data_IF_064548375615
#
_entry.id   IF_064548375615
#
_cell.length_a   1.000
_cell.length_b   1.000
_cell.length_c   1.000
_cell.angle_alpha   90.00
_cell.angle_beta   90.00
_cell.angle_gamma   90.00
#
_symmetry.space_group_name_H-M   'P 1'
#
loop_
_entity.id
_entity.type
_entity.pdbx_description
1 polymer ?
#
# COMPACT_ATOMS: atom_id res chain seq x y z
N UNK A 1 -22.35 -20.66 17.47
CA UNK A 1 -20.96 -20.78 16.68
C UNK A 1 -20.91 -21.13 15.44
N UNK A 2 -22.00 -20.13 14.53
CA UNK A 2 -21.46 -20.47 12.92
C UNK A 2 -21.11 -18.79 12.79
N UNK A 3 -21.18 -17.70 13.13
CA UNK A 3 -21.37 -16.40 12.51
C UNK A 3 -19.38 -15.74 12.78
N UNK A 4 -18.37 -16.29 13.59
CA UNK A 4 -17.73 -15.30 13.30
C UNK A 4 -16.91 -15.84 12.72
N UNK A 5 -16.43 -16.98 12.20
CA UNK A 5 -15.56 -17.71 10.96
C UNK A 5 -15.83 -17.00 9.91
N UNK A 6 -16.92 -17.03 9.35
CA UNK A 6 -17.72 -16.45 8.33
C UNK A 6 -16.82 -15.11 7.81
N UNK A 7 -16.67 -14.18 8.74
CA UNK A 7 -15.94 -12.64 8.76
C UNK A 7 -14.26 -12.53 8.37
N UNK A 8 -14.07 -13.63 8.97
CA UNK A 8 -12.19 -13.72 8.53
C UNK A 8 -12.00 -14.28 7.29
N UNK A 9 -13.04 -15.25 6.85
CA UNK A 9 -12.93 -15.63 5.51
C UNK A 9 -12.72 -14.64 4.32
N UNK A 10 -13.19 -13.72 4.45
CA UNK A 10 -13.41 -12.04 3.68
C UNK A 10 -12.18 -11.50 4.05
N UNK A 11 -11.39 -12.07 5.31
CA UNK A 11 -9.60 -10.57 5.48
C UNK A 11 -8.65 -11.84 4.57
N UNK A 12 -9.21 -13.54 4.08
CA UNK A 12 -8.17 -14.39 3.63
C UNK A 12 -8.06 -14.13 1.72
N UNK A 13 -8.57 -13.38 1.26
CA UNK A 13 -8.75 -13.00 0.13
C UNK A 13 -8.42 -11.45 -0.49
N UNK A 14 -7.38 -11.30 0.05
CA UNK A 14 -6.24 -10.57 -0.29
C UNK A 14 -4.77 -11.00 -0.78
N UNK A 15 -5.28 -11.72 -2.28
CA UNK A 15 -4.26 -12.37 -2.80
C UNK A 15 -3.79 -11.40 -3.68
N UNK A 16 -2.56 -11.73 -3.69
CA UNK A 16 -1.60 -10.74 -4.21
C UNK A 16 -1.80 -8.92 -5.49
N UNK A 17 -1.32 -8.57 -4.44
CA UNK A 17 -0.85 -7.37 -5.12
C UNK A 17 0.59 -6.81 -4.74
N UNK A 18 1.25 -7.88 -4.31
CA UNK A 18 3.07 -7.21 -4.40
C UNK A 18 3.52 -7.78 -5.30
N UNK A 19 2.73 -7.53 -6.91
CA UNK A 19 3.80 -7.21 -7.86
C UNK A 19 4.25 -6.21 -7.63
N UNK A 20 5.51 -5.78 -7.40
CA UNK A 20 6.83 -4.86 -7.79
C UNK A 20 6.03 -3.54 -8.69
N UNK A 21 5.03 -2.72 -7.92
CA UNK A 21 4.58 -1.07 -8.99
C UNK A 21 6.09 -0.07 -8.67
N UNK A 22 6.96 -0.34 -8.13
CA UNK A 22 8.20 0.04 -8.63
C UNK A 22 9.08 -0.78 -10.26
N UNK A 23 8.39 -0.08 -11.51
CA UNK A 23 8.18 -0.26 -12.62
C UNK A 23 8.05 0.72 -13.32
N UNK A 24 9.03 1.58 -13.87
CA UNK A 24 8.94 2.19 -15.27
C UNK A 24 10.65 2.37 -15.15
N UNK A 25 11.48 1.66 -15.67
CA UNK A 25 12.54 2.09 -16.29
C UNK A 25 13.71 1.74 -15.40
N UNK A 26 14.29 0.13 -15.82
CA UNK A 26 15.48 -0.08 -16.32
C UNK A 26 16.73 -0.70 -15.75
N UNK A 27 16.63 -1.71 -14.64
CA UNK A 27 18.00 -2.42 -15.88
C UNK A 27 18.25 -3.78 -15.61
N UNK A 28 18.55 -4.86 -16.20
CA UNK A 28 18.62 -5.78 -16.47
C UNK A 28 19.97 -6.52 -16.09
N UNK A 29 20.20 -7.48 -14.81
CA UNK A 29 21.33 -7.83 -14.77
C UNK A 29 21.67 -8.91 -14.54
N UNK A 30 21.30 -9.84 -15.65
CA UNK A 30 21.27 -11.64 -15.31
C UNK A 30 20.70 -11.78 -16.43
N UNK A 31 21.51 -11.98 -17.67
CA UNK A 31 20.86 -12.62 -18.92
C UNK A 31 21.22 -14.53 -18.93
N UNK A 32 20.65 -15.03 -19.35
CA UNK A 32 20.26 -16.33 -19.60
C UNK A 32 19.16 -17.18 -19.42
N UNK A 33 18.35 -17.76 -20.18
CA UNK A 33 17.37 -19.03 -19.68
C UNK A 33 16.13 -18.71 -20.04
N UNK A 34 15.88 -19.89 -21.23
CA UNK A 34 14.34 -19.68 -22.52
C UNK A 34 13.57 -19.63 -21.78
N UNK A 35 12.34 -19.27 -22.46
CA UNK A 35 10.94 -19.96 -23.04
C UNK A 35 9.78 -19.16 -21.95
N UNK A 36 9.32 -17.66 -22.48
CA UNK A 36 8.61 -17.51 -22.42
C UNK A 36 8.45 -16.07 -22.77
N UNK A 37 7.68 -15.52 -23.58
CA UNK A 37 7.38 -13.50 -23.56
C UNK A 37 6.48 -13.78 -22.58
N UNK A 38 7.07 -13.38 -20.74
CA UNK A 38 6.31 -12.74 -20.11
C UNK A 38 5.49 -11.30 -20.38
N UNK A 39 4.12 -11.82 -21.07
CA UNK A 39 3.07 -10.74 -21.31
C UNK A 39 3.73 -9.29 -20.66
N UNK A 40 4.47 -8.63 -21.57
CA UNK A 40 4.73 -7.25 -21.64
C UNK A 40 3.85 -6.17 -20.41
N UNK A 41 3.94 -6.31 -19.44
CA UNK A 41 3.11 -5.41 -18.45
C UNK A 41 2.10 -4.57 -19.16
N UNK A 42 0.96 -4.89 -19.35
CA UNK A 42 -0.29 -3.94 -19.90
C UNK A 42 0.49 -2.27 -19.38
N UNK A 43 0.58 -1.78 -20.36
CA UNK A 43 0.91 -0.25 -19.84
C UNK A 43 -0.18 -0.42 -19.15
N UNK A 44 0.06 0.35 -18.00
CA UNK A 44 -1.40 1.22 -17.30
C UNK A 44 -1.28 2.82 -17.47
N UNK A 45 -2.62 3.22 -17.74
CA UNK A 45 -2.59 4.24 -18.57
C UNK A 45 -2.91 4.65 -17.10
N UNK A 46 -3.38 6.81 -17.39
CA UNK A 46 -4.60 7.44 -16.63
C UNK A 46 -5.34 6.64 -16.20
N UNK A 47 -6.34 5.96 -16.78
CA UNK A 47 -7.62 6.04 -16.97
C UNK A 47 -7.51 4.56 -15.95
N UNK A 48 -6.52 4.15 -15.88
CA UNK A 48 -6.43 2.59 -14.96
C UNK A 48 -6.21 3.14 -13.50
N UNK A 49 -5.36 4.14 -12.92
CA UNK A 49 -5.27 4.69 -12.20
C UNK A 49 -6.27 5.89 -11.41
N UNK A 50 -6.84 6.03 -11.94
CA UNK A 50 -8.08 6.66 -12.01
C UNK A 50 -9.44 6.01 -11.09
N UNK A 51 -9.04 4.66 -12.14
CA UNK A 51 -10.45 3.44 -11.61
C UNK A 51 -9.86 2.77 -10.18
N UNK A 52 -8.14 2.56 -10.20
CA UNK A 52 -7.76 2.37 -9.01
C UNK A 52 -8.03 3.55 -7.96
N UNK A 53 -8.05 4.58 -8.08
CA UNK A 53 -8.35 5.51 -6.76
C UNK A 53 -9.72 5.50 -6.52
N UNK A 54 -10.45 5.52 -7.14
CA UNK A 54 -12.12 5.16 -7.17
C UNK A 54 -12.42 3.66 -6.23
N UNK A 55 -12.18 2.81 -6.80
CA UNK A 55 -11.74 1.41 -6.13
C UNK A 55 -11.50 1.51 -4.57
N UNK A 56 -9.95 2.09 -4.35
CA UNK A 56 -9.04 2.03 -3.28
C UNK A 56 -9.98 3.18 -2.11
N UNK A 57 -10.40 4.29 -2.99
CA UNK A 57 -11.26 5.49 -1.63
C UNK A 57 -12.43 4.46 -1.43
N UNK A 58 -13.33 3.74 -2.20
CA UNK A 58 -14.27 3.07 -1.57
C UNK A 58 -13.74 1.82 -0.41
N UNK A 59 -12.83 1.46 -0.46
CA UNK A 59 -12.04 0.24 0.06
C UNK A 59 -12.05 1.08 1.81
N UNK A 60 -11.26 1.98 1.49
CA UNK A 60 -10.41 3.05 2.82
C UNK A 60 -11.86 3.43 3.54
N UNK A 61 -13.05 3.95 3.23
CA UNK A 61 -13.77 4.34 3.79
C UNK A 61 -14.73 3.10 4.40
N UNK A 62 -14.88 1.99 3.60
CA UNK A 62 -15.38 0.88 4.21
C UNK A 62 -15.11 0.43 5.38
N UNK A 63 -13.26 0.14 5.41
CA UNK A 63 -12.74 -0.44 6.58
C UNK A 63 -12.37 0.91 7.61
N UNK A 64 -12.46 2.22 7.55
CA UNK A 64 -12.84 3.63 8.45
C UNK A 64 -13.96 2.99 9.41
N UNK A 65 -15.37 2.87 8.47
CA UNK A 65 -17.05 2.83 8.60
C UNK A 65 -16.51 1.53 9.75
N UNK A 66 -15.92 0.57 9.28
CA UNK A 66 -15.54 -0.62 9.62
C UNK A 66 -15.11 -0.79 11.27
N UNK A 67 -14.28 -0.23 11.42
CA UNK A 67 -13.40 0.21 12.58
C UNK A 67 -14.05 0.99 13.64
N UNK A 68 -14.42 1.92 13.34
CA UNK A 68 -16.16 2.87 13.93
C UNK A 68 -16.63 2.08 14.74
N UNK A 69 -17.40 0.86 13.86
CA UNK A 69 -18.33 0.00 14.46
C UNK A 69 -17.99 -0.62 15.44
N UNK A 70 -16.79 -1.52 15.59
CA UNK A 70 -16.11 -2.39 16.10
C UNK A 70 -15.56 -1.35 17.64
N UNK A 71 -14.83 -0.41 17.48
CA UNK A 71 -14.75 0.75 18.29
C UNK A 71 -15.78 0.27 19.71
N UNK A 72 -17.03 0.52 19.07
CA UNK A 72 -18.43 0.18 19.69
C UNK A 72 -19.02 -1.28 20.97
N UNK A 73 -18.09 -2.20 20.27
CA UNK A 73 -18.03 -3.19 20.87
C UNK A 73 -16.71 -3.89 21.76
N UNK A 74 -16.04 -2.75 21.72
CA UNK A 74 -14.37 -3.19 22.73
C UNK A 74 -14.66 -3.89 24.07
N UNK A 75 -15.74 -3.92 24.44
CA UNK A 75 -15.83 -4.19 25.96
C UNK A 75 -17.34 -5.63 25.84
N UNK A 76 -17.96 -5.81 24.84
CA UNK A 76 -18.53 -6.94 24.66
C UNK A 76 -18.08 -8.24 24.57
N UNK A 77 -17.71 -9.16 24.87
CA UNK A 77 -17.57 -10.49 25.42
C UNK A 77 -17.90 -11.32 23.93
N UNK A 78 -18.91 -10.87 23.68
CA UNK A 78 -19.85 -11.79 22.99
C UNK A 78 -19.04 -11.36 21.42
N UNK A 79 -18.68 -10.22 21.07
CA UNK A 79 -17.84 -9.68 19.95
C UNK A 79 -16.53 -10.04 20.08
N UNK A 80 -15.40 -9.85 20.90
CA UNK A 80 -14.28 -10.10 21.20
C UNK A 80 -14.07 -11.04 22.86
N UNK A 81 -13.59 -12.16 22.59
CA UNK A 81 -13.38 -12.70 23.89
C UNK A 81 -12.29 -12.01 25.20
N UNK A 82 -11.51 -12.01 24.27
CA UNK A 82 -10.48 -10.80 25.12
C UNK A 82 -10.05 -9.62 25.02
N UNK A 83 -9.37 -8.89 25.30
CA UNK A 83 -9.55 -7.07 24.93
C UNK A 83 -7.81 -7.30 24.32
N UNK A 84 -7.26 -8.49 24.10
CA UNK A 84 -6.03 -8.99 23.16
C UNK A 84 -6.48 -8.90 21.67
N UNK A 85 -8.07 -9.76 21.68
CA UNK A 85 -8.48 -10.06 20.21
C UNK A 85 -9.14 -8.95 19.68
N UNK A 86 -9.76 -8.22 20.04
CA UNK A 86 -10.67 -6.85 20.13
C UNK A 86 -9.05 -6.09 19.36
N UNK A 87 -7.88 -6.09 20.07
CA UNK A 87 -6.51 -5.23 19.93
C UNK A 87 -6.12 -5.63 18.03
N UNK A 88 -5.61 -7.24 18.38
CA UNK A 88 -5.43 -7.52 17.18
C UNK A 88 -6.12 -7.57 16.42
N UNK A 89 -7.95 -7.55 16.04
CA UNK A 89 -8.59 -7.12 14.99
C UNK A 89 -8.54 -6.10 14.56
N UNK A 90 -8.27 -5.24 15.26
CA UNK A 90 -8.24 -3.55 14.91
C UNK A 90 -7.26 -3.36 14.30
N UNK A 91 -5.74 -3.51 15.04
CA UNK A 91 -4.55 -3.42 14.22
C UNK A 91 -4.68 -4.31 12.68
N UNK A 92 -5.24 -5.11 12.33
CA UNK A 92 -5.39 -5.96 11.15
C UNK A 92 -6.29 -5.34 10.30
N UNK A 93 -7.07 -4.37 10.62
CA UNK A 93 -7.59 -3.63 9.97
C UNK A 93 -7.30 -2.52 9.71
N UNK A 94 -6.14 -1.73 10.76
CA UNK A 94 -5.61 -1.02 10.40
C UNK A 94 -4.62 -0.96 9.40
N UNK A 95 -3.61 -2.30 9.34
CA UNK A 95 -3.12 -2.61 8.37
C UNK A 95 -3.42 -2.96 7.11
N UNK A 96 -5.02 -3.61 6.93
CA UNK A 96 -5.72 -2.98 5.54
C UNK A 96 -5.89 -2.03 5.28
N UNK A 97 -5.84 -0.89 6.19
CA UNK A 97 -6.27 0.47 5.86
C UNK A 97 -4.80 0.86 5.08
N UNK A 98 -4.04 0.77 5.81
CA UNK A 98 -2.89 0.72 5.14
C UNK A 98 -2.14 1.00 4.00
N UNK A 99 -2.16 -0.78 3.78
CA UNK A 99 -2.34 -1.00 1.80
C UNK A 99 -2.87 -0.46 1.11
N UNK A 100 -4.19 0.21 1.52
CA UNK A 100 -5.03 0.52 0.87
C UNK A 100 -4.44 1.87 0.53
N UNK A 101 -4.13 2.99 1.63
CA UNK A 101 -3.82 4.12 1.23
C UNK A 101 -2.74 4.59 0.48
N UNK A 102 -1.48 3.37 1.02
CA UNK A 102 -0.04 3.16 -0.07
C UNK A 102 -0.91 3.06 -1.37
N UNK A 103 -1.67 1.93 -1.85
CA UNK A 103 -2.18 2.19 -3.20
C UNK A 103 -2.73 3.57 -3.60
N UNK A 104 -3.67 3.84 -2.65
CA UNK A 104 -4.23 5.11 -3.26
C UNK A 104 -3.25 6.43 -3.68
N UNK A 105 -1.82 6.41 -2.76
CA UNK A 105 -1.04 7.79 -3.01
C UNK A 105 -0.08 7.33 -4.06
N UNK A 106 0.25 5.58 -3.82
CA UNK A 106 1.51 5.15 -5.68
C UNK A 106 0.10 5.94 -7.05
N UNK A 107 -1.50 5.56 -6.86
CA UNK A 107 -1.69 5.58 -8.35
C UNK A 107 -1.95 6.80 -8.10
N UNK A 108 -1.77 7.82 -7.27
CA UNK A 108 -1.94 9.81 -7.59
C UNK A 108 -0.82 9.97 -8.12
N UNK A 109 0.66 9.40 -7.33
CA UNK A 109 2.04 9.90 -8.06
C UNK A 109 1.97 9.47 -9.51
N UNK A 110 1.73 8.09 -10.44
CA UNK A 110 1.73 7.75 -11.43
C UNK A 110 0.62 8.32 -12.18
N UNK A 111 -0.14 8.72 -12.16
CA UNK A 111 -0.86 9.79 -12.89
C UNK A 111 -0.04 11.16 -13.08
N UNK A 112 0.54 12.08 -12.02
CA UNK A 112 1.33 12.44 -12.08
C UNK A 112 2.70 12.10 -13.26
N UNK A 113 2.96 11.43 -12.62
CA UNK A 113 4.34 11.06 -14.04
C UNK A 113 4.04 10.37 -15.13
N UNK A 114 2.58 10.25 -15.05
CA UNK A 114 2.23 9.76 -16.66
C UNK A 114 1.78 11.06 -17.74
N UNK A 115 1.40 12.21 -16.69
CA UNK A 115 0.52 13.53 -16.96
C UNK A 115 2.04 14.47 -17.85
N UNK A 116 2.85 14.36 -16.96
CA UNK A 116 3.90 15.29 -16.73
C UNK A 116 4.91 14.58 -17.40
N UNK A 117 5.23 13.28 -17.87
CA UNK A 117 5.76 11.93 -18.96
C UNK A 117 7.16 12.27 -18.00
N UNK A 118 7.20 12.27 -16.86
CA UNK A 118 8.09 12.22 -15.76
C UNK A 118 9.25 13.19 -15.56
N UNK A 119 8.51 14.43 -16.02
CA UNK A 119 9.39 15.51 -15.75
C UNK A 119 8.31 16.73 -14.99
N UNK A 120 8.68 16.53 -13.87
CA UNK A 120 7.85 17.34 -12.80
C UNK A 120 8.26 19.47 -12.70
N UNK A 121 6.99 19.86 -13.21
CA UNK A 121 7.05 21.36 -12.76
C UNK A 121 7.48 21.16 -11.46
N UNK A 122 7.97 22.40 -10.95
CA UNK A 122 8.17 22.81 -9.36
C UNK A 122 6.28 22.72 -9.01
N UNK A 123 5.24 23.08 -9.27
CA UNK A 123 4.09 22.95 -8.91
C UNK A 123 3.64 21.75 -8.35
N UNK A 124 4.27 20.96 -9.79
CA UNK A 124 4.11 19.05 -9.51
C UNK A 124 4.69 18.47 -8.67
N UNK A 125 5.96 18.92 -8.08
CA UNK A 125 6.43 18.42 -7.03
C UNK A 125 6.14 18.22 -6.32
N UNK A 126 5.37 19.68 -5.65
CA UNK A 126 4.79 19.46 -4.35
C UNK A 126 3.70 18.39 -3.98
N UNK A 127 3.06 18.43 -5.17
CA UNK A 127 1.75 17.22 -5.00
C UNK A 127 2.18 15.84 -4.96
N UNK A 128 3.42 15.60 -6.20
CA UNK A 128 4.79 14.49 -5.67
C UNK A 128 4.67 14.22 -4.59
N UNK A 129 5.76 15.06 -3.78
CA UNK A 129 6.04 15.10 -2.42
C UNK A 129 4.92 14.83 -1.59
N UNK A 130 3.34 15.22 -1.62
CA UNK A 130 2.58 14.41 -0.71
C UNK A 130 2.16 13.56 -1.23
N UNK A 131 2.14 13.18 -2.22
CA UNK A 131 1.95 11.78 -2.37
C UNK A 131 2.86 10.66 -1.44
N UNK A 132 4.22 10.71 -2.05
CA UNK A 132 4.68 10.41 -1.26
C UNK A 132 5.05 10.14 -0.05
N UNK A 133 4.93 11.17 0.63
CA UNK A 133 5.28 11.44 2.38
C UNK A 133 4.09 10.78 2.79
N UNK A 134 2.85 10.95 2.32
CA UNK A 134 1.32 9.98 2.61
C UNK A 134 1.73 8.49 2.71
N UNK A 135 2.26 8.30 1.45
CA UNK A 135 2.55 6.67 1.52
C UNK A 135 3.36 6.08 2.03
N UNK A 136 4.85 6.71 2.33
CA UNK A 136 5.91 6.37 3.01
C UNK A 136 5.02 6.44 4.81
N UNK A 137 4.43 7.24 5.29
CA UNK A 137 3.98 7.16 6.72
C UNK A 137 2.81 5.61 6.26
N UNK A 138 2.31 5.35 5.62
CA UNK A 138 1.30 4.90 6.04
C UNK A 138 2.01 3.16 5.36
N UNK A 139 3.33 3.02 4.94
CA UNK A 139 4.35 2.00 5.21
C UNK A 139 4.86 1.78 6.16
N UNK A 140 4.83 3.31 7.08
CA UNK A 140 5.97 2.80 8.00
C UNK A 140 4.97 2.70 9.30
N UNK A 141 3.86 2.71 8.99
CA UNK A 141 2.50 2.05 10.17
C UNK A 141 2.59 0.89 9.84
N UNK A 142 2.64 0.32 8.76
CA UNK A 142 2.03 -1.01 8.01
C UNK A 142 3.16 -2.08 8.95
N UNK A 143 4.50 -1.28 8.58
CA UNK A 143 5.33 -2.40 9.00
C UNK A 143 5.17 -2.55 10.74
N UNK A 144 5.44 -1.73 11.21
CA UNK A 144 5.28 -1.14 12.61
C UNK A 144 3.81 -2.60 13.53
N UNK A 145 3.13 -2.68 12.90
CA UNK A 145 2.09 -3.28 13.16
C UNK A 145 2.40 -4.75 12.52
N UNK A 146 2.50 -5.16 11.45
CA UNK A 146 3.07 -6.61 10.81
C UNK A 146 4.17 -7.02 11.54
N UNK A 147 5.38 -5.81 12.21
CA UNK A 147 6.33 -6.39 12.77
C UNK A 147 5.98 -6.99 13.99
N UNK A 148 4.83 -6.40 14.80
CA UNK A 148 4.03 -6.72 16.25
C UNK A 148 3.61 -7.94 15.97
N UNK A 149 3.00 -8.19 15.07
CA UNK A 149 2.23 -9.88 14.49
C UNK A 149 3.38 -10.96 13.91
N UNK A 150 4.35 -10.96 14.32
CA UNK A 150 5.22 -11.66 13.40
C UNK A 150 4.96 -13.56 13.02
N UNK A 151 4.43 -13.68 13.87
CA UNK A 151 3.82 -15.19 13.70
C UNK A 151 2.39 -15.32 12.69
N UNK A 152 1.76 -14.10 12.53
CA UNK A 152 1.02 -13.79 11.25
C UNK A 152 1.37 -13.00 9.83
N UNK A 153 2.83 -12.61 10.30
CA UNK A 153 3.45 -12.11 8.68
C UNK A 153 4.48 -12.93 8.70
N UNK A 154 4.84 -12.98 7.51
CA UNK A 154 6.45 -13.69 7.07
C UNK A 154 7.49 -12.76 6.98
N UNK A 155 8.46 -13.17 7.28
CA UNK A 155 9.90 -12.25 7.86
C UNK A 155 10.28 -11.53 6.15
N UNK A 156 9.45 -12.41 5.16
CA UNK A 156 10.46 -11.94 3.79
C UNK A 156 9.58 -11.10 3.56
N UNK A 157 7.72 -10.94 4.01
CA UNK A 157 6.84 -10.22 3.69
C UNK A 157 7.37 -8.35 4.29
N UNK A 158 8.03 -8.63 5.40
CA UNK A 158 8.20 -7.54 6.16
C UNK A 158 9.90 -6.81 5.20
N UNK A 159 11.06 -7.98 5.12
CA UNK A 159 11.59 -7.08 4.15
C UNK A 159 11.36 -6.70 2.75
N UNK A 160 10.30 -7.25 2.27
CA UNK A 160 9.74 -6.55 1.23
C UNK A 160 9.13 -4.92 1.71
N UNK A 161 8.31 -5.16 2.47
CA UNK A 161 8.32 -3.77 3.25
C UNK A 161 8.98 -2.74 3.33
N UNK A 162 10.24 -3.12 4.30
CA UNK A 162 11.15 -2.27 4.29
C UNK A 162 12.21 -1.73 3.03
N UNK A 163 12.03 -2.61 1.72
CA UNK A 163 12.74 -2.39 0.52
C UNK A 163 11.71 -0.74 0.17
N UNK A 164 10.22 -1.38 -0.21
CA UNK A 164 9.69 -0.49 -0.61
C UNK A 164 9.45 1.07 0.40
N UNK A 165 9.80 1.03 1.26
CA UNK A 165 10.23 1.96 2.37
C UNK A 165 11.13 2.99 2.34
N UNK A 166 12.10 2.23 1.91
CA UNK A 166 13.11 2.52 1.27
C UNK A 166 13.96 3.79 -0.35
N UNK A 167 12.72 2.12 -1.14
CA UNK A 167 12.49 3.16 -2.66
C UNK A 167 11.68 4.64 -2.36
N UNK A 168 11.21 4.59 -1.46
CA UNK A 168 9.75 5.55 -1.57
C UNK A 168 10.94 7.17 -0.66
N UNK A 169 11.87 6.55 0.17
CA UNK A 169 12.26 7.67 0.75
C UNK A 169 13.45 8.17 -0.55
N UNK A 170 14.46 7.42 -1.17
CA UNK A 170 14.87 7.32 -2.37
C UNK A 170 14.00 8.93 -3.09
N UNK A 171 12.93 8.18 -3.79
CA UNK A 171 12.12 9.19 -4.63
C UNK A 171 11.96 10.38 -3.93
N UNK A 172 11.36 10.89 -2.49
CA UNK A 172 11.10 11.85 -1.86
C UNK A 172 12.44 12.39 -1.69
N UNK A 173 13.72 12.24 -1.65
CA UNK A 173 15.19 12.73 -1.72
C UNK A 173 15.61 13.10 -3.22
N UNK A 174 15.55 12.42 -4.23
CA UNK A 174 15.86 12.59 -5.48
C UNK A 174 14.58 13.80 -5.88
N UNK A 175 13.48 14.26 -5.99
CA UNK A 175 12.82 15.57 -5.41
C UNK A 175 13.38 16.65 -5.30
N UNK A 176 13.91 16.07 -3.49
CA UNK A 176 15.07 17.95 -3.40
C UNK A 176 16.05 18.33 -4.20
N UNK A 177 16.87 17.46 -4.91
CA UNK A 177 18.14 17.37 -5.54
C UNK A 177 17.88 18.47 -6.59
N UNK A 178 16.53 18.19 -7.34
CA UNK A 178 16.65 19.21 -8.60
C UNK A 178 16.49 20.69 -8.27
N UNK A 179 16.82 21.00 -7.11
CA UNK A 179 16.91 22.41 -6.84
C UNK A 179 17.94 23.30 -7.02
N UNK A 180 18.99 22.47 -7.28
CA UNK A 180 20.53 22.83 -7.89
C UNK A 180 20.78 23.00 -8.63
N UNK A 181 20.08 23.77 -9.87
CA UNK A 181 21.24 24.31 -11.00
C UNK A 181 20.51 25.72 -11.64
N UNK A 182 20.87 26.85 -11.29
CA UNK A 182 20.73 28.27 -12.12
C UNK A 182 22.08 29.01 -11.91
#
# INVERSE_FOLDING_TARGET
MKKIISWLVSLTLIGTVTNSLVSCTGVDPFGGGGDQPTPSPIPHDVKYYQNLITRTMQRINSIEKSIKEFAQHKKDPNWFPTPADYQKTIDFMYISLYQNVVTFNDAGYQILFITNNGVFSDQTKILVKWYLENELLALNQQYNLEKKYQDDFSQDKLKTLLITINEVKKLINNLQLTRSTN
#
